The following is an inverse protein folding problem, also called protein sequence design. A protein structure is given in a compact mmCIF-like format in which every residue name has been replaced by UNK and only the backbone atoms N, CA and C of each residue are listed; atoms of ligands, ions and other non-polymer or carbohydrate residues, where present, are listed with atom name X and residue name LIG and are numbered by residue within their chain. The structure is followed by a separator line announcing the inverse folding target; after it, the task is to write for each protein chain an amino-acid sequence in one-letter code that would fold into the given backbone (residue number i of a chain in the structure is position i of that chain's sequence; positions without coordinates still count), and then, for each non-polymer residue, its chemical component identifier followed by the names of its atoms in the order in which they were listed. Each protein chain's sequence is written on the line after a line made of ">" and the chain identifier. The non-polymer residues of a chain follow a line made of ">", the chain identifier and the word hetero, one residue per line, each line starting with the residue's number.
data_IF_757722726877
#
_entry.id   IF_757722726877
#
_cell.length_a   1.000
_cell.length_b   1.000
_cell.length_c   1.000
_cell.angle_alpha   90.00
_cell.angle_beta   90.00
_cell.angle_gamma   90.00
#
_symmetry.space_group_name_H-M   'P 1'
#
loop_
_entity.id
_entity.type
_entity.pdbx_description
1 polymer ?
#
# COMPACT_ATOMS: atom_id res chain seq x y z
N UNK A 1 -5.60 21.00 4.74
CA UNK A 1 -5.85 19.92 3.76
C UNK A 1 -6.20 20.18 2.80
N UNK A 2 -5.66 19.34 1.93
CA UNK A 2 -6.05 19.28 0.28
C UNK A 2 -6.61 18.48 -0.22
N UNK A 3 -7.78 18.67 0.25
CA UNK A 3 -8.64 17.45 0.32
C UNK A 3 -8.99 16.62 -1.36
N UNK A 4 -7.94 17.43 -2.60
CA UNK A 4 -8.23 16.38 -3.65
C UNK A 4 -7.00 15.41 -3.89
N UNK A 5 -6.35 15.95 -2.65
CA UNK A 5 -4.92 14.75 -3.09
C UNK A 5 -5.23 13.38 -2.00
N UNK A 6 -6.09 13.71 -1.07
CA UNK A 6 -6.98 12.38 -0.34
C UNK A 6 -7.38 11.87 -1.27
N UNK A 7 -8.32 12.47 -1.57
CA UNK A 7 -9.10 11.30 -3.01
C UNK A 7 -8.39 10.68 -3.81
N UNK A 8 -7.11 11.21 -4.38
CA UNK A 8 -6.39 10.81 -5.35
C UNK A 8 -5.74 9.46 -4.64
N UNK A 9 -5.36 9.76 -3.30
CA UNK A 9 -4.62 8.40 -2.78
C UNK A 9 -5.24 7.45 -2.59
N UNK A 10 -6.90 7.63 -1.78
CA UNK A 10 -7.36 6.83 -1.64
C UNK A 10 -7.86 6.43 -2.74
N UNK A 11 -8.56 6.62 -3.92
CA UNK A 11 -7.93 5.94 -5.10
C UNK A 11 -6.67 4.74 -5.02
N UNK A 12 -5.93 5.24 -5.24
CA UNK A 12 -4.56 4.90 -5.44
C UNK A 12 -4.68 3.50 -4.31
N UNK A 13 -5.15 3.40 -3.40
CA UNK A 13 -4.99 2.26 -1.98
C UNK A 13 -6.28 1.77 -2.79
N UNK A 14 -7.75 1.99 -3.40
CA UNK A 14 -8.53 1.33 -3.75
C UNK A 14 -7.71 0.40 -5.01
N UNK A 15 -7.03 1.20 -6.17
CA UNK A 15 -7.05 0.37 -7.19
C UNK A 15 -5.61 -0.60 -6.96
N UNK A 16 -5.18 -0.17 -5.73
CA UNK A 16 -3.90 -1.70 -5.20
C UNK A 16 -4.46 -2.66 -4.95
N UNK A 17 -5.27 -2.27 -3.81
CA UNK A 17 -6.16 -3.39 -3.05
C UNK A 17 -7.23 -4.55 -4.13
N UNK A 18 -7.79 -3.90 -4.81
CA UNK A 18 -8.35 -4.63 -6.05
C UNK A 18 -6.87 -5.43 -7.12
N UNK A 19 -6.12 -4.87 -7.29
CA UNK A 19 -4.94 -5.87 -7.94
C UNK A 19 -5.00 -7.45 -6.44
N UNK A 20 -4.62 -6.67 -5.56
CA UNK A 20 -4.63 -7.66 -4.28
C UNK A 20 -5.40 -8.40 -4.28
N UNK A 21 -6.79 -8.75 -4.60
CA UNK A 21 -7.82 -9.09 -4.39
C UNK A 21 -7.10 -10.44 -4.99
N UNK A 22 -7.00 -11.00 -6.41
CA UNK A 22 -6.53 -12.06 -6.45
C UNK A 22 -5.48 -12.99 -6.51
N UNK A 23 -4.52 -12.24 -5.81
CA UNK A 23 -3.34 -12.72 -5.13
C UNK A 23 -3.38 -13.01 -3.75
N UNK A 24 -4.80 -12.32 -2.81
CA UNK A 24 -5.39 -13.47 -1.60
C UNK A 24 -6.19 -14.13 -1.70
N UNK A 25 -6.96 -14.21 -2.73
CA UNK A 25 -7.87 -15.26 -2.96
C UNK A 25 -7.54 -16.41 -3.45
N UNK A 26 -6.09 -16.22 -4.07
CA UNK A 26 -4.92 -17.53 -4.20
C UNK A 26 -4.19 -18.22 -3.15
N UNK A 27 -3.84 -17.33 -2.17
CA UNK A 27 -3.24 -17.29 -1.08
C UNK A 27 -3.91 -18.04 -0.36
N UNK A 28 -4.89 -17.19 0.77
CA UNK A 28 -5.63 -16.88 1.28
C UNK A 28 -6.90 -18.12 1.55
N UNK A 29 -6.66 -18.84 0.17
CA UNK A 29 -8.15 -19.79 -0.06
C UNK A 29 -8.97 -20.02 0.76
N UNK A 30 -8.47 -20.90 1.52
CA UNK A 30 -8.49 -21.74 3.11
C UNK A 30 -9.41 -20.72 3.94
N UNK A 31 -9.16 -19.28 3.45
CA UNK A 31 -10.25 -18.45 5.33
C UNK A 31 -11.07 -18.22 4.43
N UNK A 32 -12.15 -17.62 5.51
CA UNK A 32 -13.16 -16.57 5.27
C UNK A 32 -13.08 -15.60 4.31
N UNK A 33 -14.19 -15.42 3.06
CA UNK A 33 -14.12 -14.50 2.18
C UNK A 33 -12.67 -14.49 1.29
N UNK A 34 -12.07 -15.43 1.06
CA UNK A 34 -10.97 -15.97 0.27
C UNK A 34 -9.78 -15.16 0.40
N UNK A 35 -9.69 -14.08 1.74
CA UNK A 35 -8.59 -13.52 2.15
C UNK A 35 -9.02 -12.16 1.83
N UNK A 36 -9.49 -11.28 1.47
CA UNK A 36 -10.39 -10.20 0.75
C UNK A 36 -9.21 -8.96 1.64
N UNK A 37 -9.23 -9.44 2.81
CA UNK A 37 -9.24 -8.62 3.93
C UNK A 37 -7.75 -8.70 3.69
N UNK A 38 -6.60 -9.14 3.21
CA UNK A 38 -4.90 -9.23 2.83
C UNK A 38 -4.99 -8.29 2.12
N UNK A 39 -5.95 -8.60 1.32
CA UNK A 39 -5.55 -7.91 -0.57
C UNK A 39 -4.62 -6.18 -0.12
N UNK A 40 -5.35 -5.25 0.35
CA UNK A 40 -4.30 -4.53 0.08
C UNK A 40 -3.07 -4.32 0.92
N UNK A 41 -2.70 -5.28 1.88
CA UNK A 41 -1.10 -5.87 2.44
C UNK A 41 -0.81 -6.41 1.99
N UNK A 42 -0.91 -7.30 0.99
CA UNK A 42 -0.29 -8.25 -0.23
C UNK A 42 0.01 -7.76 -1.15
N UNK A 43 -0.67 -6.56 -1.58
CA UNK A 43 -0.39 -5.17 -2.76
C UNK A 43 0.91 -5.10 -1.96
N UNK A 44 0.94 -3.95 -0.87
CA UNK A 44 1.87 -3.70 -0.51
C UNK A 44 3.65 -4.48 -0.51
N UNK A 45 3.05 -6.10 -0.18
CA UNK A 45 4.05 -6.54 -0.17
C UNK A 45 4.69 -7.39 -1.05
N UNK A 46 4.13 -6.98 -2.13
CA UNK A 46 4.19 -7.29 -3.53
C UNK A 46 5.40 -6.54 -4.09
N UNK A 47 4.29 -5.42 -4.04
CA UNK A 47 5.24 -3.83 -4.36
C UNK A 47 6.49 -3.81 -4.11
N UNK A 48 6.77 -3.58 -2.62
CA UNK A 48 7.49 -3.58 -1.37
C UNK A 48 8.82 -4.51 -2.15
N UNK A 49 8.12 -5.68 -2.26
CA UNK A 49 9.30 -6.67 -2.37
C UNK A 49 10.23 -6.38 -3.32
N UNK A 50 9.14 -6.18 -4.74
CA UNK A 50 9.76 -5.72 -5.98
C UNK A 50 10.28 -4.74 -6.25
N UNK A 51 10.01 -3.64 -6.08
CA UNK A 51 10.36 -2.04 -5.66
C UNK A 51 11.90 -2.21 -4.67
N UNK A 52 12.36 -2.92 -3.88
CA UNK A 52 13.32 -3.29 -3.03
C UNK A 52 14.02 -3.74 -4.06
N UNK A 53 13.83 -5.30 -4.49
CA UNK A 53 14.64 -5.60 -5.20
C UNK A 53 15.30 -4.99 -6.39
N UNK A 54 14.51 -4.15 -7.33
CA UNK A 54 15.17 -3.61 -8.32
C UNK A 54 15.69 -2.22 -7.95
N UNK A 55 15.24 -1.91 -6.81
CA UNK A 55 15.49 -0.30 -5.72
C UNK A 55 17.50 -1.01 -5.48
N UNK A 56 17.91 -1.65 -5.51
CA UNK A 56 18.85 -2.26 -5.76
C UNK A 56 19.97 -2.03 -6.66
N UNK A 57 19.48 -2.41 -7.99
CA UNK A 57 20.09 -1.98 -8.73
C UNK A 57 19.57 -0.94 -9.72
N UNK A 58 18.38 0.06 -9.58
CA UNK A 58 18.00 0.76 -10.09
C UNK A 58 17.13 1.89 -9.42
N UNK A 59 17.34 2.81 -8.30
CA UNK A 59 16.52 2.94 -7.63
C UNK A 59 15.40 4.44 -8.75
N UNK A 60 14.88 4.77 -7.64
CA UNK A 60 13.60 5.71 -8.24
C UNK A 60 12.94 5.27 -9.22
N UNK A 61 12.34 5.90 -10.25
CA UNK A 61 10.97 5.45 -10.97
C UNK A 61 10.71 3.48 -11.37
N UNK A 62 11.95 3.31 -12.19
CA UNK A 62 12.14 2.08 -12.17
C UNK A 62 11.62 1.06 -11.14
N UNK A 63 11.88 0.95 -9.84
CA UNK A 63 11.95 0.46 -9.12
C UNK A 63 10.31 0.44 -8.70
N UNK A 64 9.91 1.71 -8.86
CA UNK A 64 8.15 2.24 -8.78
C UNK A 64 7.59 1.20 -10.20
N UNK A 65 7.85 1.50 -11.07
CA UNK A 65 7.48 0.68 -11.99
C UNK A 65 7.73 -0.72 -12.51
N UNK A 66 8.63 -1.24 -11.58
CA UNK A 66 8.47 -2.25 -11.61
C UNK A 66 7.98 -3.37 -10.30
N UNK A 67 7.87 -2.62 -8.92
CA UNK A 67 6.95 -2.90 -8.20
C UNK A 67 5.50 -3.04 -8.72
N UNK A 68 4.74 -2.20 -9.39
CA UNK A 68 3.60 -1.84 -9.87
C UNK A 68 3.20 -3.00 -11.23
N UNK A 69 4.37 -3.30 -11.85
CA UNK A 69 4.70 -4.32 -12.47
C UNK A 69 3.98 -6.29 -12.39
N UNK A 70 4.87 -5.77 -11.14
CA UNK A 70 5.37 -7.24 -9.80
C UNK A 70 3.93 -7.61 -10.02
N UNK A 71 3.30 -6.56 -9.40
CA UNK A 71 1.79 -6.89 -8.75
C UNK A 71 0.88 -7.34 -9.93
N UNK A 72 0.69 -6.64 -10.87
CA UNK A 72 -0.30 -6.65 -12.20
C UNK A 72 0.14 -7.93 -12.50
N UNK A 73 1.43 -8.49 -13.12
CA UNK A 73 1.38 -10.01 -13.12
C UNK A 73 0.97 -11.24 -12.11
N UNK A 74 1.41 -10.98 -11.05
CA UNK A 74 0.92 -11.51 -9.98
C UNK A 74 -0.76 -11.83 -10.07
N UNK A 75 -1.36 -10.45 -10.10
CA UNK A 75 -3.20 -10.60 -10.49
C UNK A 75 -3.44 -11.40 -11.28
N UNK A 76 -2.81 -11.42 -12.73
CA UNK A 76 -2.86 -11.53 -13.67
C UNK A 76 -2.84 -13.39 -13.77
N UNK A 77 -1.89 -13.52 -13.27
CA UNK A 77 -1.58 -15.10 -13.05
C UNK A 77 -2.16 -15.84 -12.37
N UNK A 78 -2.94 -15.38 -11.20
CA UNK A 78 -4.30 -15.85 -10.21
C UNK A 78 -5.42 -15.21 -10.82
N UNK A 79 -5.64 -14.80 -11.98
CA UNK A 79 -7.10 -14.70 -12.48
C UNK A 79 -6.81 -15.89 -13.91
N UNK A 80 -6.03 -15.69 -14.33
CA UNK A 80 -5.51 -16.96 -15.27
C UNK A 80 -5.31 -18.43 -14.69
N UNK A 81 -5.08 -18.37 -13.20
CA UNK A 81 -5.36 -19.51 -12.91
C UNK A 81 -7.37 -19.81 -12.25
N UNK A 82 -8.07 -18.95 -12.31
CA UNK A 82 -9.07 -19.53 -12.66
C UNK A 82 -9.89 -19.14 -11.00
N UNK A 83 -9.05 -18.30 -10.21
CA UNK A 83 -9.58 -18.25 -8.96
C UNK A 83 -10.46 -17.09 -8.97
N UNK A 84 -11.33 -17.48 -8.65
CA UNK A 84 -12.63 -16.75 -7.90
C UNK A 84 -12.61 -15.76 -6.86
N UNK A 85 -13.12 -14.74 -6.86
CA UNK A 85 -13.32 -13.35 -5.89
C UNK A 85 -14.51 -13.10 -5.06
N UNK A 86 -14.56 -13.65 -4.03
CA UNK A 86 -16.01 -13.01 -3.10
C UNK A 86 -16.10 -11.27 -3.35
N UNK A 87 -16.88 -11.71 -4.22
CA UNK A 87 -17.38 -9.67 -4.15
C UNK A 87 -17.72 -8.85 -3.40
N UNK A 88 -18.37 -10.04 -2.55
CA UNK A 88 -19.10 -9.92 -1.24
C UNK A 88 -18.61 -9.27 -0.37
N UNK A 89 -17.49 -9.74 0.26
CA UNK A 89 -16.55 -9.94 1.57
C UNK A 89 -15.20 -8.36 0.22
N UNK A 90 -15.23 -8.82 -0.70
CA UNK A 90 -14.70 -7.56 -1.39
C UNK A 90 -15.09 -6.20 -1.12
N UNK A 91 -16.71 -5.94 -0.96
CA UNK A 91 -17.06 -4.63 -1.09
C UNK A 91 -17.68 -4.77 0.67
N UNK A 92 -17.53 -5.44 1.46
CA UNK A 92 -17.39 -5.52 3.09
C UNK A 92 -16.35 -4.69 3.39
N UNK A 93 -15.08 -4.94 2.56
CA UNK A 93 -13.69 -4.55 2.88
C UNK A 93 -13.44 -3.19 2.80
N UNK A 94 -13.83 -3.25 1.28
CA UNK A 94 -13.41 -1.91 0.19
C UNK A 94 -14.72 -0.68 1.28
N UNK A 95 -15.19 -0.98 2.06
CA UNK A 95 -16.46 -0.32 2.92
C UNK A 95 -15.92 0.24 4.10
N UNK A 96 -15.28 -1.05 5.05
CA UNK A 96 -14.31 -0.79 5.97
C UNK A 96 -12.81 -0.13 6.03
N UNK A 97 -12.12 -0.64 5.21
CA UNK A 97 -11.53 0.30 5.05
C UNK A 97 -11.21 2.08 4.46
N UNK A 98 -12.71 1.96 3.63
CA UNK A 98 -13.17 3.63 3.44
C UNK A 98 -13.35 4.72 4.75
N UNK A 99 -14.17 3.68 5.78
CA UNK A 99 -14.59 3.90 6.77
C UNK A 99 -13.19 4.26 7.69
N UNK A 100 -12.09 3.38 7.87
CA UNK A 100 -10.70 3.89 8.83
C UNK A 100 -10.43 5.41 7.79
N UNK A 101 -10.05 4.73 6.87
CA UNK A 101 -9.50 6.06 5.87
C UNK A 101 -10.07 7.43 6.66
N UNK A 102 -11.24 7.30 6.27
CA UNK A 102 -11.97 8.66 6.62
C UNK A 102 -11.77 9.17 8.25
N UNK A 103 -12.31 8.17 9.10
CA UNK A 103 -11.47 8.45 10.37
C UNK A 103 -10.11 8.95 10.29
N UNK A 104 -9.13 8.57 9.82
CA UNK A 104 -7.73 8.88 9.62
C UNK A 104 -7.60 10.05 9.38
N UNK A 105 -8.15 10.45 8.36
CA UNK A 105 -8.59 12.00 7.59
C UNK A 105 -9.07 13.18 8.37
N UNK A 106 -10.34 12.72 9.10
CA UNK A 106 -10.95 13.12 10.46
C UNK A 106 -9.84 13.43 11.32
N UNK A 107 -9.00 12.87 12.08
CA UNK A 107 -8.31 13.21 12.66
C UNK A 107 -7.10 14.29 12.20
N UNK A 108 -6.37 13.57 11.01
CA UNK A 108 -5.31 14.86 10.30
C UNK A 108 -5.88 15.94 10.00
N UNK A 109 -7.58 16.45 9.70
CA UNK A 109 -7.67 17.20 9.88
C UNK A 109 -8.15 18.12 11.09
N UNK A 110 -8.13 17.77 11.94
CA UNK A 110 -8.37 18.97 13.33
C UNK A 110 -6.59 18.64 13.95
N UNK A 111 -5.69 18.30 13.56
CA UNK A 111 -4.06 18.06 13.96
C UNK A 111 -3.43 18.03 12.76
N UNK A 112 -3.44 19.07 11.97
CA UNK A 112 -2.39 18.59 10.96
C UNK A 112 -0.94 18.58 11.09
N UNK A 113 -0.41 18.77 12.84
CA UNK A 113 0.87 19.41 12.64
C UNK A 113 1.88 18.08 12.85
N UNK A 114 3.20 18.00 12.31
CA UNK A 114 4.51 17.17 13.12
C UNK A 114 4.76 18.33 13.57
N UNK A 115 4.51 18.41 15.06
CA UNK A 115 5.02 18.86 16.45
C UNK A 115 6.52 18.92 16.20
N UNK A 116 6.95 20.10 16.34
CA UNK A 116 8.80 19.62 16.57
C UNK A 116 9.27 18.93 17.69
N UNK A 117 8.40 18.99 18.83
CA UNK A 117 8.45 18.74 20.07
C UNK A 117 8.61 16.91 20.07
N UNK A 118 8.43 16.36 18.78
CA UNK A 118 8.52 14.91 18.66
C UNK A 118 10.02 13.79 17.76
N UNK A 119 10.08 12.92 17.99
CA UNK A 119 11.08 11.55 18.26
C UNK A 119 11.56 12.34 16.60
N UNK A 120 10.40 12.55 15.67
CA UNK A 120 11.32 12.51 14.56
C UNK A 120 11.82 13.94 14.27
N UNK A 121 11.81 14.99 14.83
CA UNK A 121 13.30 15.87 14.92
C UNK A 121 14.54 15.17 15.26
N UNK A 122 14.15 14.28 16.06
CA UNK A 122 15.86 13.45 16.87
C UNK A 122 16.26 12.39 15.01
N UNK A 123 15.61 12.03 14.49
CA UNK A 123 15.33 11.07 13.44
C UNK A 123 15.98 11.86 12.65
N UNK A 124 15.43 13.20 11.98
CA UNK A 124 15.69 13.80 10.84
C UNK A 124 17.43 14.39 11.33
N UNK A 125 17.49 14.92 12.18
CA UNK A 125 18.92 14.88 12.71
C UNK A 125 20.02 13.74 12.53
N UNK A 126 19.67 13.04 12.93
CA UNK A 126 20.55 11.09 13.14
C UNK A 126 20.53 11.33 10.99
N UNK A 127 19.63 11.49 10.78
CA UNK A 127 19.78 11.18 9.13
C UNK A 127 20.71 12.52 8.30
N UNK A 128 20.42 13.55 8.99
CA UNK A 128 21.27 14.90 8.36
C UNK A 128 22.17 14.20 8.95
N UNK A 129 23.07 13.74 10.12
CA UNK A 129 24.57 13.29 10.31
C UNK A 129 25.08 12.40 9.65
N UNK A 130 24.72 11.33 9.52
CA UNK A 130 25.01 10.23 8.45
C UNK A 130 25.22 11.17 7.37
N UNK A 131 24.37 11.86 6.51
CA UNK A 131 24.47 12.64 5.36
C UNK A 131 26.10 13.45 5.13
N UNK A 132 26.05 13.73 6.27
CA UNK A 132 27.45 14.90 6.51
C UNK A 132 28.62 14.27 7.16
N UNK A 133 28.62 12.86 7.32
CA UNK A 133 29.80 12.30 7.48
C UNK A 133 30.83 12.12 6.73
N UNK A 134 32.00 12.25 6.79
CA UNK A 134 33.36 12.20 5.62
C UNK A 134 33.43 10.52 5.39
N UNK A 135 33.21 10.06 4.60
CA UNK A 135 33.46 8.18 3.80
C UNK A 135 34.70 8.19 4.84
#
# INVERSE_FOLDING_TARGET
>A
MEYGLVVVWWVAYVVLGLFGLPVAARLCSSLPGRGAGFSLGLSFAVFGLVGFWVGHLALGWVAVIAGLAGLAVCAMASVRGGVEVDRRAAAEVLVVFTLVYLVVIAVRGVDPGITPDGEKFLDFGLVMSLYRAPT
#
